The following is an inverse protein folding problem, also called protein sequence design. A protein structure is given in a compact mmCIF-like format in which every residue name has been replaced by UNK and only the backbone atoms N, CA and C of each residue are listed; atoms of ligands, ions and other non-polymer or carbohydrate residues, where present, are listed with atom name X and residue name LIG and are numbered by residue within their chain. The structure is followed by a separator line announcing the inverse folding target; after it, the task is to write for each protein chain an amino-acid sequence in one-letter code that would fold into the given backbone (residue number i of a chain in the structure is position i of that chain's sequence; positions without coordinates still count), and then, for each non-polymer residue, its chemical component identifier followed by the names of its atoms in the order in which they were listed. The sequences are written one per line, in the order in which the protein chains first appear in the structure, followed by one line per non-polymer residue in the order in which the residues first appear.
data_IF_375839910337
#
_entry.id   IF_375839910337
#
_cell.length_a   1.000
_cell.length_b   1.000
_cell.length_c   1.000
_cell.angle_alpha   90.00
_cell.angle_beta   90.00
_cell.angle_gamma   90.00
#
_symmetry.space_group_name_H-M   'P 1'
#
loop_
_entity.id
_entity.type
_entity.pdbx_description
1 polymer ?
#
# COMPACT_ATOMS: atom_id res chain seq x y z
N UNK A 1 -10.36 7.45 1.81
CA UNK A 1 -10.47 6.82 2.38
C UNK A 1 -10.18 5.80 1.13
N UNK A 2 -8.99 4.59 0.94
CA UNK A 2 -8.59 4.16 -0.08
C UNK A 2 -9.51 2.70 0.11
N UNK A 3 -9.70 1.98 -0.98
CA UNK A 3 -10.48 0.90 -1.33
C UNK A 3 -9.90 -0.55 -2.04
N UNK A 4 -10.68 -1.70 -2.19
CA UNK A 4 -9.37 -2.52 -3.34
C UNK A 4 -10.05 -2.48 -4.52
N UNK A 5 -8.76 -2.13 -5.23
CA UNK A 5 -8.39 -1.73 -6.59
C UNK A 5 -7.92 -0.35 -6.47
N UNK A 6 -7.69 0.41 -5.71
CA UNK A 6 -7.51 1.59 -5.46
C UNK A 6 -5.67 1.67 -5.62
N UNK A 7 -5.55 3.02 -6.56
CA UNK A 7 -3.76 2.60 -6.52
C UNK A 7 -3.34 3.85 -5.72
N UNK A 8 -2.31 3.27 -5.08
CA UNK A 8 -2.00 4.41 -4.08
C UNK A 8 -0.34 4.57 -3.95
N UNK A 9 -0.12 5.83 -3.33
CA UNK A 9 1.56 5.42 -3.04
C UNK A 9 1.56 5.37 -1.33
N UNK A 10 2.66 4.99 -0.91
CA UNK A 10 3.10 5.09 0.28
C UNK A 10 4.47 4.71 0.51
N UNK A 11 4.67 5.54 1.93
CA UNK A 11 6.59 5.72 2.11
C UNK A 11 6.33 4.53 2.93
N UNK A 12 7.86 4.39 3.05
CA UNK A 12 9.11 3.03 3.49
C UNK A 12 9.21 3.85 5.03
N UNK A 13 9.23 3.23 6.01
CA UNK A 13 10.04 3.64 7.22
C UNK A 13 11.60 3.32 6.99
N UNK A 14 12.77 4.63 6.99
CA UNK A 14 13.42 4.56 7.17
C UNK A 14 14.84 5.18 5.93
N UNK A 15 14.14 5.25 4.59
CA UNK A 15 14.68 5.31 3.62
C UNK A 15 13.87 6.88 2.49
N UNK A 16 12.51 7.05 3.07
CA UNK A 16 11.97 7.66 2.47
C UNK A 16 11.61 7.44 1.41
N UNK A 17 11.52 5.99 0.64
CA UNK A 17 11.12 5.38 -0.33
C UNK A 17 10.20 5.42 -0.71
N UNK A 18 8.98 6.55 -1.93
CA UNK A 18 7.99 6.05 -2.18
C UNK A 18 7.68 4.79 -2.93
N UNK A 19 6.32 4.26 -3.07
CA UNK A 19 6.13 3.13 -3.61
C UNK A 19 4.82 3.56 -4.20
N UNK A 20 4.46 2.21 -5.48
CA UNK A 20 2.76 3.17 -5.89
C UNK A 20 2.55 1.21 -5.97
N UNK A 21 1.77 1.00 -5.29
CA UNK A 21 0.62 -0.34 -5.13
C UNK A 21 -1.03 0.03 -6.04
N UNK A 22 -1.28 -0.81 -6.22
CA UNK A 22 -2.49 -1.21 -6.63
C UNK A 22 -2.92 -2.18 -5.19
N UNK A 23 -4.14 -1.61 -4.41
CA UNK A 23 -4.70 -2.58 -3.50
C UNK A 23 -5.74 -3.69 -3.84
N UNK A 24 -5.30 -4.50 -3.32
CA UNK A 24 -5.82 -5.95 -3.19
C UNK A 24 -6.70 -6.27 -2.34
N UNK A 25 -6.35 -6.08 -1.01
CA UNK A 25 -6.86 -6.51 -0.12
C UNK A 25 -6.91 -5.28 1.41
N UNK A 26 -7.62 -5.10 1.98
CA UNK A 26 -7.22 -4.24 3.37
C UNK A 26 -7.74 -5.22 4.30
N UNK A 27 -7.24 -5.16 5.95
CA UNK A 27 -7.16 -5.74 7.10
C UNK A 27 -6.94 -4.50 8.54
N UNK A 28 -7.89 -4.49 9.23
CA UNK A 28 -7.49 -4.18 10.71
C UNK A 28 -6.09 -3.98 11.21
N UNK A 29 -6.10 -5.55 11.00
CA UNK A 29 -4.67 -6.07 11.78
C UNK A 29 -3.84 -6.82 10.27
N UNK A 30 -2.87 -5.84 9.29
CA UNK A 30 -1.99 -6.39 8.74
C UNK A 30 -0.64 -7.09 9.49
N UNK A 31 -0.72 -6.62 10.66
CA UNK A 31 0.68 -6.64 11.55
C UNK A 31 0.28 -5.93 12.57
N UNK A 32 0.66 -6.69 13.61
CA UNK A 32 0.99 -6.28 15.19
C UNK A 32 0.10 -5.21 15.82
N UNK A 33 -0.86 -5.57 15.40
CA UNK A 33 -2.29 -4.82 15.78
C UNK A 33 -2.88 -3.55 14.80
N UNK A 34 -2.54 -3.59 13.56
CA UNK A 34 -2.43 -2.55 12.92
C UNK A 34 -3.06 -2.32 11.27
N UNK A 35 -3.75 -1.53 11.37
CA UNK A 35 -4.49 -1.33 10.13
C UNK A 35 -3.64 -1.40 8.60
N UNK A 36 -3.78 -2.05 7.43
CA UNK A 36 -3.53 -1.60 6.40
C UNK A 36 -4.12 -2.33 4.90
N UNK A 37 -2.88 -2.76 4.24
CA UNK A 37 -3.49 -3.08 3.51
C UNK A 37 -1.86 -4.37 2.12
N UNK A 38 -2.75 -5.19 1.34
CA UNK A 38 -2.00 -5.83 0.44
C UNK A 38 -2.37 -5.22 -0.60
N UNK A 39 -0.50 -5.05 -1.96
CA UNK A 39 -1.32 -4.71 -2.72
C UNK A 39 0.16 -5.52 -3.76
N UNK A 40 -0.39 -4.78 -5.40
CA UNK A 40 1.44 -5.17 -6.40
C UNK A 40 1.31 -4.35 -6.76
N UNK A 41 3.11 -4.31 -6.36
CA UNK A 41 3.49 -2.90 -7.25
C UNK A 41 3.75 -2.88 -8.56
N UNK A 42 3.33 -1.50 -8.51
CA UNK A 42 3.71 -0.69 -10.00
C UNK A 42 4.48 0.43 -10.29
N UNK A 43 5.06 0.80 -11.34
CA UNK A 43 5.49 -0.43 -12.29
C UNK A 43 6.21 -1.27 -12.44
N UNK A 44 7.37 -0.68 -12.01
CA UNK A 44 9.01 -1.05 -11.83
C UNK A 44 8.98 -2.78 -11.14
N UNK A 45 7.89 -3.74 -10.47
CA UNK A 45 7.99 -4.85 -9.75
C UNK A 45 7.17 -5.76 -10.42
N UNK A 46 6.21 -5.46 -11.68
CA UNK A 46 5.29 -6.45 -12.11
C UNK A 46 4.92 -7.32 -11.51
N UNK A 47 3.90 -7.01 -10.74
CA UNK A 47 3.44 -7.92 -9.51
C UNK A 47 4.04 -8.52 -7.84
N UNK A 48 5.08 -8.21 -7.84
CA UNK A 48 5.32 -8.39 -6.70
C UNK A 48 4.58 -8.09 -5.20
N UNK A 49 3.75 -9.03 -4.59
CA UNK A 49 2.94 -8.42 -3.86
C UNK A 49 3.71 -7.95 -2.84
N UNK A 50 2.93 -7.13 -2.18
CA UNK A 50 3.69 -6.08 -0.44
C UNK A 50 2.77 -6.07 0.22
N UNK A 51 2.95 -5.80 1.53
CA UNK A 51 2.12 -5.39 2.60
C UNK A 51 2.50 -3.92 2.42
N UNK A 52 1.57 -2.89 3.79
CA UNK A 52 2.08 -2.30 4.01
C UNK A 52 0.96 -1.63 5.12
N UNK A 53 0.87 0.01 5.91
CA UNK A 53 0.34 0.04 7.03
C UNK A 53 -0.45 1.44 6.44
N UNK A 54 -1.56 1.80 6.65
CA UNK A 54 -2.32 2.75 6.54
C UNK A 54 -1.82 3.73 6.58
N UNK A 55 -1.00 4.40 7.59
CA UNK A 55 -0.29 5.35 8.23
C UNK A 55 0.86 5.88 7.59
N UNK A 56 1.03 4.82 6.43
CA UNK A 56 2.60 4.90 5.45
C UNK A 56 1.99 5.74 4.32
N UNK A 57 0.40 5.22 3.97
CA UNK A 57 0.02 6.11 2.97
C UNK A 57 -0.01 7.79 2.86
N UNK A 58 0.50 7.86 1.62
CA UNK A 58 1.07 9.39 1.45
C UNK A 58 -0.16 9.99 0.21
N UNK A 59 -0.65 9.09 -0.35
CA UNK A 59 -1.82 9.86 -1.83
C UNK A 59 -2.60 8.49 -2.14
N UNK A 60 -3.32 9.14 -2.47
CA UNK A 60 -4.48 8.30 -3.34
C UNK A 60 -3.87 8.49 -4.74
N UNK A 61 -3.73 7.51 -5.87
CA UNK A 61 -3.60 8.17 -7.06
C UNK A 61 -5.05 7.49 -7.87
N UNK A 62 -5.73 6.90 -7.76
CA UNK A 62 -6.70 6.24 -8.52
C UNK A 62 -7.84 5.51 -7.42
N UNK A 63 -9.07 5.45 -7.90
CA UNK A 63 -9.58 4.70 -7.15
C UNK A 63 -10.49 3.46 -8.02
#
# INVERSE_FOLDING_TARGET
MYRIGSIIEYELRGDGTIRTVLVQDKDDDIKNGRPGFDGLLLPENKGRQVWGYDYQITKIIKY
#
